data_IF_908700424770
#
_entry.id   IF_908700424770
#
_cell.length_a   1.000
_cell.length_b   1.000
_cell.length_c   1.000
_cell.angle_alpha   90.00
_cell.angle_beta   90.00
_cell.angle_gamma   90.00
#
_symmetry.space_group_name_H-M   'P 1'
#
loop_
_entity.id
_entity.type
_entity.pdbx_description
1 polymer ?
#
# COMPACT_ATOMS: atom_id res chain seq x y z
N UNK A 1 -70.35 -17.48 8.56
CA UNK A 1 -69.59 -17.20 6.88
C UNK A 1 -68.09 -16.59 7.35
N UNK A 2 -67.18 -16.71 8.29
CA UNK A 2 -66.11 -16.15 8.01
C UNK A 2 -64.74 -16.60 6.94
N UNK A 3 -64.69 -14.83 6.14
CA UNK A 3 -63.84 -15.04 5.36
C UNK A 3 -62.31 -14.65 5.99
N UNK A 4 -61.44 -15.41 5.64
CA UNK A 4 -60.33 -16.15 5.96
C UNK A 4 -59.45 -15.24 4.81
N UNK A 5 -59.08 -14.17 5.19
CA UNK A 5 -58.06 -12.95 4.42
C UNK A 5 -56.59 -13.72 4.59
N UNK A 6 -55.94 -14.20 4.04
CA UNK A 6 -54.77 -15.12 4.06
C UNK A 6 -53.84 -13.70 3.89
N UNK A 7 -53.18 -12.94 4.37
CA UNK A 7 -52.34 -12.14 3.96
C UNK A 7 -50.50 -12.85 3.77
N UNK A 8 -50.22 -12.50 2.31
CA UNK A 8 -48.99 -13.05 2.28
C UNK A 8 -47.74 -11.91 2.49
N UNK A 9 -47.53 -12.65 3.30
CA UNK A 9 -45.95 -11.61 3.82
C UNK A 9 -44.82 -12.11 3.05
N UNK A 10 -44.54 -11.44 2.13
CA UNK A 10 -43.43 -11.44 1.14
C UNK A 10 -42.24 -10.77 1.68
N UNK A 11 -41.55 -11.49 2.24
CA UNK A 11 -40.27 -10.97 3.16
C UNK A 11 -39.25 -10.90 1.81
N UNK A 12 -38.97 -9.98 1.52
CA UNK A 12 -37.90 -9.26 0.65
C UNK A 12 -36.73 -9.64 1.51
N UNK A 13 -35.78 -10.54 1.06
CA UNK A 13 -34.48 -10.42 1.92
C UNK A 13 -33.71 -9.87 1.34
N UNK A 14 -32.87 -8.70 1.45
CA UNK A 14 -32.08 -7.90 0.84
C UNK A 14 -30.64 -8.49 1.11
N UNK A 15 -30.36 -9.35 0.11
CA UNK A 15 -28.73 -9.97 -0.04
C UNK A 15 -28.00 -8.40 0.79
N UNK A 16 -27.46 -7.97 1.04
CA UNK A 16 -25.88 -7.13 1.24
C UNK A 16 -24.32 -8.26 0.84
N UNK A 17 -24.07 -7.58 0.05
CA UNK A 17 -22.94 -8.57 -0.69
C UNK A 17 -22.00 -7.48 -0.17
N UNK A 18 -21.71 -8.18 0.69
CA UNK A 18 -20.29 -7.23 1.28
C UNK A 18 -19.05 -7.44 0.46
N UNK A 19 -18.55 -6.50 -0.54
CA UNK A 19 -17.38 -6.55 -0.99
C UNK A 19 -16.29 -6.97 -0.15
N UNK A 20 -16.07 -8.56 -0.32
CA UNK A 20 -14.85 -8.87 0.08
C UNK A 20 -13.38 -8.18 -0.54
N UNK A 21 -12.72 -7.10 0.00
CA UNK A 21 -11.40 -6.32 -0.36
C UNK A 21 -10.61 -7.48 -0.06
N UNK A 22 -10.11 -8.36 -1.26
CA UNK A 22 -9.11 -9.43 -1.38
C UNK A 22 -8.03 -8.17 -1.29
N UNK A 23 -7.19 -8.90 -0.34
CA UNK A 23 -5.72 -8.77 -0.41
C UNK A 23 -4.96 -9.26 -1.62
N UNK A 24 -3.95 -8.74 -1.82
CA UNK A 24 -2.96 -9.16 -3.23
C UNK A 24 -2.63 -10.13 -3.36
N UNK A 25 -2.80 -11.30 -4.40
CA UNK A 25 -2.38 -12.40 -4.53
C UNK A 25 -0.52 -12.56 -4.87
N UNK A 26 0.18 -12.33 -3.55
CA UNK A 26 1.28 -12.50 -3.21
C UNK A 26 2.03 -13.37 -2.37
N UNK A 27 3.04 -14.15 -2.63
CA UNK A 27 3.93 -15.47 -2.10
C UNK A 27 4.47 -14.37 -0.39
N UNK A 28 3.77 -15.10 0.36
CA UNK A 28 4.28 -14.36 1.83
C UNK A 28 5.79 -15.38 2.41
N UNK A 29 6.67 -13.96 2.71
CA UNK A 29 8.39 -14.57 3.09
C UNK A 29 8.87 -13.62 3.04
N UNK A 30 10.37 -13.87 2.90
CA UNK A 30 11.54 -12.64 2.50
C UNK A 30 11.44 -12.46 1.66
N UNK A 31 11.91 -10.98 1.09
CA UNK A 31 11.50 -10.20 0.07
C UNK A 31 13.07 -9.65 0.36
N UNK A 32 13.39 -9.31 -0.93
CA UNK A 32 14.68 -7.97 -1.95
C UNK A 32 14.04 -7.29 -2.26
N UNK A 33 14.18 -5.66 -1.86
CA UNK A 33 13.55 -4.87 -2.02
C UNK A 33 14.28 -3.72 -2.52
N UNK A 34 14.10 -3.22 -4.19
CA UNK A 34 15.42 -2.42 -4.35
C UNK A 34 14.58 -1.12 -4.44
N UNK A 35 14.91 0.34 -4.36
CA UNK A 35 14.19 1.52 -4.06
C UNK A 35 15.26 2.32 -4.64
N UNK A 36 14.70 2.62 -6.14
CA UNK A 36 15.53 4.27 -6.51
C UNK A 36 14.90 5.49 -6.55
N UNK A 37 15.67 6.35 -5.82
CA UNK A 37 15.06 7.82 -5.56
C UNK A 37 15.64 8.42 -6.66
N UNK A 38 14.78 9.48 -7.12
CA UNK A 38 15.05 10.39 -8.11
C UNK A 38 14.55 11.93 -7.49
N UNK A 39 15.43 12.76 -7.62
CA UNK A 39 15.77 14.43 -7.11
C UNK A 39 16.14 15.15 -8.32
N UNK A 40 15.40 16.00 -8.42
CA UNK A 40 15.05 17.11 -9.15
C UNK A 40 16.44 17.78 -9.03
N UNK A 41 17.38 17.86 -9.98
CA UNK A 41 18.71 18.71 -9.32
C UNK A 41 19.91 17.81 -8.80
N UNK A 42 19.58 16.34 -8.48
CA UNK A 42 20.94 15.87 -8.18
C UNK A 42 21.41 14.51 -9.02
N UNK A 43 22.45 14.49 -9.62
CA UNK A 43 23.33 13.95 -10.61
C UNK A 43 22.95 12.42 -10.28
N UNK A 44 22.47 11.42 -11.49
CA UNK A 44 21.94 10.12 -11.18
C UNK A 44 22.93 9.65 -10.55
N UNK A 45 24.71 9.48 -10.86
CA UNK A 45 25.70 8.84 -9.99
C UNK A 45 25.35 8.69 -8.83
N UNK A 46 25.00 9.81 -7.76
CA UNK A 46 24.84 10.10 -6.76
C UNK A 46 23.38 9.06 -6.15
N UNK A 47 22.76 8.79 -7.17
CA UNK A 47 21.17 8.02 -6.44
C UNK A 47 22.04 6.63 -6.78
N UNK A 48 22.23 6.18 -5.80
CA UNK A 48 22.25 4.58 -5.87
C UNK A 48 21.40 3.87 -5.33
N UNK A 49 20.95 2.69 -5.89
CA UNK A 49 19.59 1.99 -5.70
C UNK A 49 19.78 1.35 -3.90
N UNK A 50 18.85 1.26 -3.01
CA UNK A 50 19.21 0.72 -1.90
C UNK A 50 18.26 -0.40 -2.17
N UNK A 51 18.89 -1.31 -1.49
CA UNK A 51 18.49 -3.00 -1.22
C UNK A 51 18.00 -3.02 0.20
N UNK A 52 17.28 -3.34 0.68
CA UNK A 52 16.40 -3.89 1.82
C UNK A 52 16.06 -5.54 2.07
N UNK A 53 16.32 -6.35 2.61
CA UNK A 53 15.07 -7.30 2.84
C UNK A 53 14.13 -7.25 3.94
N UNK A 54 12.74 -7.76 3.15
CA UNK A 54 11.90 -7.30 4.44
C UNK A 54 11.05 -8.49 4.54
N UNK A 55 10.59 -9.08 5.69
CA UNK A 55 9.60 -10.20 5.83
C UNK A 55 8.07 -9.82 5.79
N UNK A 56 7.74 -10.07 4.28
CA UNK A 56 6.27 -9.68 3.89
C UNK A 56 5.46 -10.41 4.55
N UNK A 57 4.01 -10.10 4.58
CA UNK A 57 3.12 -11.14 5.32
C UNK A 57 1.70 -10.31 4.43
N UNK A 58 0.30 -11.28 4.46
CA UNK A 58 -0.99 -10.84 3.61
C UNK A 58 -1.42 -9.35 4.68
N UNK A 59 -0.59 -9.05 6.07
CA UNK A 59 -1.35 -7.92 6.86
C UNK A 59 -0.50 -6.36 6.43
N UNK A 60 0.91 -6.76 5.88
CA UNK A 60 1.73 -5.55 5.58
C UNK A 60 2.00 -5.51 4.13
N UNK A 61 0.55 -5.52 3.02
CA UNK A 61 1.15 -5.11 2.07
C UNK A 61 1.79 -3.91 1.14
N UNK A 62 2.24 -3.24 2.22
CA UNK A 62 2.86 -2.13 1.92
C UNK A 62 4.05 -2.08 2.82
N UNK A 63 5.17 -1.80 2.42
CA UNK A 63 5.75 -1.97 3.08
C UNK A 63 6.42 -0.48 4.07
N UNK A 64 6.72 -0.79 5.08
CA UNK A 64 6.31 0.32 6.79
C UNK A 64 7.97 0.95 6.45
N UNK A 65 7.95 2.07 6.63
CA UNK A 65 9.14 2.07 7.19
C UNK A 65 9.11 2.16 8.68
N UNK A 66 10.95 1.90 8.52
CA UNK A 66 11.00 1.24 9.93
C UNK A 66 10.67 2.18 11.31
N UNK A 67 10.44 1.11 12.09
CA UNK A 67 9.57 1.79 13.41
C UNK A 67 9.94 3.58 13.96
N UNK A 68 11.32 3.68 13.05
CA UNK A 68 11.46 5.51 13.90
C UNK A 68 10.97 6.30 13.52
N UNK A 69 10.07 6.32 12.56
CA UNK A 69 9.54 6.89 11.57
C UNK A 69 7.47 6.80 11.73
N UNK A 70 7.30 5.84 12.57
CA UNK A 70 6.24 5.62 12.86
C UNK A 70 5.17 6.96 13.81
N UNK A 71 5.92 7.01 14.46
CA UNK A 71 5.50 8.31 15.48
C UNK A 71 5.18 9.48 14.93
N UNK A 72 5.85 9.98 13.59
CA UNK A 72 5.76 11.14 12.79
C UNK A 72 5.13 11.22 12.13
N UNK A 73 4.59 9.73 11.12
CA UNK A 73 3.93 9.25 10.46
C UNK A 73 2.87 8.65 10.31
N UNK A 74 1.83 8.46 9.71
CA UNK A 74 0.55 7.73 9.59
C UNK A 74 0.31 7.21 8.26
N UNK A 75 -0.19 6.35 7.71
CA UNK A 75 -0.97 6.03 6.34
C UNK A 75 -2.46 6.65 6.67
N UNK A 76 -2.82 7.01 6.20
CA UNK A 76 -4.28 7.85 5.77
C UNK A 76 -5.02 7.77 4.90
N UNK A 77 -4.39 6.57 4.40
CA UNK A 77 -5.26 6.01 3.31
C UNK A 77 -5.21 4.60 2.76
N UNK A 78 -5.55 3.69 2.52
CA UNK A 78 -4.81 2.75 2.05
C UNK A 78 -5.96 2.02 1.05
N UNK A 79 -6.18 1.41 0.05
CA UNK A 79 -7.16 0.96 -1.15
C UNK A 79 -6.68 -0.25 -1.86
N UNK A 80 -6.72 -1.25 -1.92
CA UNK A 80 -6.42 -2.40 -3.12
C UNK A 80 -7.68 -2.46 -4.12
N UNK A 81 -7.09 -2.90 -5.09
CA UNK A 81 -7.92 -2.57 -6.62
C UNK A 81 -7.19 -3.85 -7.11
N UNK A 82 -7.53 -5.30 -7.65
CA UNK A 82 -7.21 -5.87 -7.90
C UNK A 82 -5.91 -6.68 -7.10
N UNK A 83 -4.37 -6.14 -8.02
CA UNK A 83 -3.39 -6.66 -7.97
C UNK A 83 -2.65 -5.47 -6.86
N UNK A 84 -3.44 -4.33 -7.51
CA UNK A 84 -2.68 -3.16 -7.13
C UNK A 84 -2.90 -2.40 -5.60
N UNK A 85 -2.21 -2.27 -4.69
CA UNK A 85 -2.30 -1.60 -3.58
C UNK A 85 -1.97 0.09 -4.06
N UNK A 86 -2.79 1.14 -3.55
CA UNK A 86 -2.38 2.75 -2.97
C UNK A 86 -2.56 3.23 -2.09
N UNK A 87 -1.61 3.70 -1.18
CA UNK A 87 -1.68 4.40 0.03
C UNK A 87 -1.53 5.99 -0.38
N UNK A 88 -1.71 6.49 0.94
CA UNK A 88 -0.72 8.03 1.48
C UNK A 88 -0.90 8.11 2.44
N UNK A 89 0.55 8.63 3.01
CA UNK A 89 1.26 8.65 4.55
C UNK A 89 1.38 10.39 4.52
N UNK A 90 0.89 10.52 5.75
CA UNK A 90 0.95 12.11 6.01
C UNK A 90 1.88 12.42 6.96
N UNK A 91 2.91 12.91 7.50
CA UNK A 91 3.61 12.94 8.92
C UNK A 91 3.45 14.67 8.49
N UNK A 92 4.36 14.62 10.46
CA UNK A 92 3.85 15.73 11.09
C UNK A 92 5.31 16.77 10.25
N UNK A 93 4.82 17.71 10.16
CA UNK A 93 5.72 18.95 9.21
C UNK A 93 5.04 19.06 8.11
N UNK A 94 4.38 18.88 7.58
CA UNK A 94 3.44 18.55 6.31
C UNK A 94 3.81 17.79 5.22
N UNK A 95 4.57 16.79 5.16
CA UNK A 95 5.03 16.25 4.28
C UNK A 95 4.13 14.60 4.09
N UNK A 96 3.52 14.80 2.88
CA UNK A 96 2.85 13.91 2.46
C UNK A 96 3.29 13.01 1.05
N UNK A 97 3.19 11.41 1.46
CA UNK A 97 3.70 11.02 0.45
C UNK A 97 2.32 10.05 0.01
N UNK A 98 2.40 9.96 -1.20
CA UNK A 98 1.24 8.59 -2.64
C UNK A 98 2.23 7.95 -3.14
N UNK A 99 1.66 6.78 -2.97
CA UNK A 99 2.28 5.49 -3.56
C UNK A 99 1.32 4.49 -4.00
N UNK A 100 2.32 3.75 -4.82
CA UNK A 100 0.82 2.61 -5.42
C UNK A 100 2.53 1.32 -5.53
N UNK A 101 1.55 0.18 -6.06
CA UNK A 101 2.24 -1.11 -5.82
C UNK A 101 1.65 -1.89 -6.40
N UNK A 102 1.90 -2.73 -7.90
CA UNK A 102 1.57 -3.91 -8.19
C UNK A 102 2.25 -5.09 -8.03
N UNK A 103 0.99 -5.91 -7.62
CA UNK A 103 2.22 -7.03 -7.00
C UNK A 103 1.63 -8.53 -7.97
N UNK A 104 2.76 -9.00 -8.50
CA UNK A 104 2.73 -10.34 -9.12
C UNK A 104 3.03 -11.50 -7.39
N UNK A 105 2.64 -12.62 -7.99
CA UNK A 105 3.15 -13.63 -7.29
C UNK A 105 4.20 -13.92 -5.82
N UNK A 106 5.13 -13.40 -6.87
CA UNK A 106 6.74 -13.95 -6.67
C UNK A 106 7.16 -11.85 -6.66
N UNK A 107 6.84 -11.23 -7.34
CA UNK A 107 7.76 -9.82 -7.70
C UNK A 107 6.53 -8.96 -7.37
N UNK A 108 7.12 -7.60 -7.05
CA UNK A 108 6.23 -6.20 -7.73
C UNK A 108 6.88 -5.48 -8.00
N UNK A 109 6.30 -4.06 -8.69
CA UNK A 109 6.62 -2.79 -8.67
C UNK A 109 6.00 -1.73 -8.78
N UNK A 110 6.18 -1.09 -7.82
CA UNK A 110 5.59 0.12 -7.30
C UNK A 110 6.29 1.55 -7.51
N UNK A 111 5.72 2.82 -7.53
CA UNK A 111 5.50 3.68 -7.16
C UNK A 111 5.28 5.20 -5.86
N UNK A 112 6.06 5.50 -5.56
CA UNK A 112 5.94 6.60 -4.38
C UNK A 112 6.57 8.26 -5.12
N UNK A 113 5.63 8.90 -4.70
CA UNK A 113 5.76 10.39 -4.54
C UNK A 113 5.88 11.26 -3.62
N UNK A 114 6.72 11.91 -2.84
CA UNK A 114 6.87 12.36 -1.90
C UNK A 114 6.92 13.76 -1.74
N UNK A 115 6.15 14.55 -1.06
CA UNK A 115 5.87 16.07 -0.98
C UNK A 115 6.32 16.87 0.21
N UNK A 116 7.28 17.60 0.65
CA UNK A 116 7.99 18.02 1.92
C UNK A 116 7.90 19.69 1.58
N UNK A 117 7.16 20.66 2.28
CA UNK A 117 7.58 21.76 2.34
C UNK A 117 8.55 21.99 3.54
N UNK A 118 9.52 22.87 2.71
CA UNK A 118 10.94 23.12 3.61
C UNK A 118 11.35 24.59 2.88
N UNK A 119 10.99 25.44 3.83
CA UNK A 119 11.21 27.21 4.01
C UNK A 119 10.52 27.78 2.88
N UNK A 120 8.84 27.48 2.84
CA UNK A 120 7.90 27.93 2.36
C UNK A 120 8.32 27.16 0.78
N UNK A 121 9.35 26.51 0.35
CA UNK A 121 9.27 25.65 -0.72
C UNK A 121 8.86 24.45 -1.17
N UNK A 122 7.64 23.86 -2.02
CA UNK A 122 7.48 22.84 -2.11
C UNK A 122 8.62 21.92 -2.58
N UNK A 123 9.29 20.60 -1.93
CA UNK A 123 9.80 19.98 -2.54
C UNK A 123 9.50 18.20 -3.26
N UNK A 124 9.46 18.13 -4.30
CA UNK A 124 8.72 16.85 -4.69
C UNK A 124 10.11 15.81 -5.31
N UNK A 125 9.90 14.67 -4.79
CA UNK A 125 11.14 13.44 -4.55
C UNK A 125 10.09 12.03 -5.14
N UNK A 126 10.86 11.76 -6.49
CA UNK A 126 9.52 10.44 -7.06
C UNK A 126 10.69 9.14 -6.67
N UNK A 127 10.04 8.17 -6.19
CA UNK A 127 11.24 6.64 -5.52
C UNK A 127 10.27 5.90 -6.46
N UNK A 128 11.18 5.34 -7.41
CA UNK A 128 10.35 3.62 -7.90
C UNK A 128 11.15 2.82 -6.88
N UNK A 129 10.30 1.74 -6.65
CA UNK A 129 10.47 0.37 -5.60
C UNK A 129 10.49 -0.57 -6.61
N UNK A 130 11.07 -1.69 -6.24
CA UNK A 130 10.77 -3.28 -6.74
C UNK A 130 11.45 -4.46 -5.67
N UNK A 131 10.21 -5.56 -5.42
CA UNK A 131 10.22 -6.15 -4.59
C UNK A 131 10.86 -7.58 -5.75
N UNK A 132 11.24 -8.58 -5.08
CA UNK A 132 11.30 -9.90 -5.22
C UNK A 132 11.22 -10.83 -4.26
N UNK A 133 10.74 -11.85 -4.38
CA UNK A 133 10.53 -13.29 -3.08
C UNK A 133 11.88 -13.94 -3.18
N UNK A 134 12.30 -13.98 -2.20
CA UNK A 134 13.85 -15.08 -2.01
C UNK A 134 13.91 -15.62 -0.80
N UNK A 135 12.79 -16.12 -0.57
CA UNK A 135 12.60 -16.86 0.56
C UNK A 135 11.72 -17.06 1.43
N UNK A 136 11.72 -17.93 2.32
CA UNK A 136 10.49 -18.07 3.65
C UNK A 136 11.34 -16.94 4.83
N UNK A 137 10.54 -16.27 5.98
CA UNK A 137 11.06 -15.36 6.84
C UNK A 137 11.99 -16.26 7.69
N UNK A 138 12.90 -15.56 8.02
CA UNK A 138 13.99 -16.48 9.23
C UNK A 138 13.34 -15.88 10.46
N UNK A 139 13.54 -16.71 11.39
CA UNK A 139 12.58 -16.11 12.58
C UNK A 139 14.07 -15.74 13.25
#
# INVERSE_FOLDING_TARGET
MIKRSLICVTVVSLIFTVAAFAAPDYQEGLWEITTTVNMPGMPKDMLRPMKQQVCMTKQNAVPQPQQKDEQQCKMTNQRTVGSKVFWTTTCKGGTVSNGEITYGKTSFDGSQTTTTSQGGRLMTVKSAMSGKYIGPCTK
#
